data_IF_887096467910
#
_entry.id   IF_887096467910
#
_cell.length_a   1.000
_cell.length_b   1.000
_cell.length_c   1.000
_cell.angle_alpha   90.00
_cell.angle_beta   90.00
_cell.angle_gamma   90.00
#
_symmetry.space_group_name_H-M   'P 1'
#
loop_
_entity.id
_entity.type
_entity.pdbx_description
1 polymer ?
#
# COMPACT_ATOMS: atom_id res chain seq x y z
N UNK A 1 15.85 19.03 0.25
CA UNK A 1 16.41 18.16 1.67
C UNK A 1 17.00 16.88 1.45
N UNK A 2 18.62 17.14 2.04
CA UNK A 2 19.31 16.03 2.48
C UNK A 2 19.26 14.99 3.82
N UNK A 3 19.10 13.95 3.59
CA UNK A 3 19.14 13.05 4.35
C UNK A 3 20.06 11.91 4.14
N UNK A 4 20.89 11.59 5.45
CA UNK A 4 21.74 11.06 5.90
C UNK A 4 21.82 9.37 5.49
N UNK A 5 22.54 8.39 4.77
CA UNK A 5 22.14 6.78 4.58
C UNK A 5 22.74 6.54 5.96
N UNK A 6 21.97 5.94 6.37
CA UNK A 6 22.71 4.91 7.64
C UNK A 6 22.82 3.40 7.78
N UNK A 7 23.66 2.91 8.30
CA UNK A 7 23.91 1.08 8.33
C UNK A 7 22.41 0.64 9.53
N UNK A 8 21.74 -0.42 8.60
CA UNK A 8 20.97 -1.14 9.19
C UNK A 8 21.48 -2.45 9.53
N UNK A 9 22.33 -3.38 10.04
CA UNK A 9 22.90 -4.67 9.85
C UNK A 9 23.50 -4.50 8.37
N UNK A 10 23.16 -5.54 7.67
CA UNK A 10 24.24 -5.66 6.62
C UNK A 10 23.39 -4.94 5.47
N UNK A 11 22.45 -3.92 5.42
CA UNK A 11 21.92 -3.00 4.53
C UNK A 11 21.99 -2.06 4.92
N UNK A 12 21.33 -0.61 3.99
CA UNK A 12 20.93 0.58 4.56
C UNK A 12 20.20 1.06 4.09
N UNK A 13 19.95 1.94 5.33
CA UNK A 13 18.25 2.85 4.80
C UNK A 13 18.96 4.66 5.58
N UNK A 14 18.14 5.28 5.80
CA UNK A 14 17.13 6.53 5.74
C UNK A 14 15.97 6.68 6.76
N UNK A 15 16.29 7.29 7.57
CA UNK A 15 15.05 8.14 8.69
C UNK A 15 14.41 8.63 8.34
N UNK A 16 13.06 8.75 7.60
CA UNK A 16 11.73 9.24 7.64
C UNK A 16 11.03 10.05 9.00
N UNK A 17 10.72 11.68 8.89
CA UNK A 17 10.42 12.09 10.08
C UNK A 17 8.41 11.60 10.16
N UNK A 18 8.50 10.88 11.48
CA UNK A 18 6.51 11.12 11.10
C UNK A 18 5.72 11.92 10.35
N UNK A 19 6.35 13.61 10.72
CA UNK A 19 5.65 14.31 9.75
C UNK A 19 5.77 14.17 8.01
N UNK A 20 6.48 13.93 7.53
CA UNK A 20 6.75 13.06 6.43
C UNK A 20 5.58 11.66 6.10
N UNK A 21 5.61 10.82 6.78
CA UNK A 21 5.34 9.74 6.64
C UNK A 21 3.62 10.18 7.18
N UNK A 22 2.74 11.15 7.90
CA UNK A 22 1.69 11.27 8.10
C UNK A 22 1.49 12.37 6.96
N UNK A 23 1.86 13.44 6.48
CA UNK A 23 1.69 13.85 5.50
C UNK A 23 1.40 13.41 4.01
N UNK A 24 2.22 12.08 3.55
CA UNK A 24 1.97 11.28 2.48
C UNK A 24 1.33 9.81 2.86
N UNK A 25 0.48 9.73 3.80
CA UNK A 25 0.28 8.62 4.48
C UNK A 25 0.44 7.51 4.19
N UNK A 26 1.66 7.43 4.62
CA UNK A 26 2.55 6.68 4.34
C UNK A 26 2.48 5.32 6.05
N UNK A 27 2.13 4.20 5.95
CA UNK A 27 2.14 3.40 6.97
C UNK A 27 3.39 2.40 7.13
N UNK A 28 3.09 1.50 6.71
CA UNK A 28 3.87 0.30 6.57
C UNK A 28 5.11 -0.01 5.67
N UNK A 29 4.32 0.24 4.36
CA UNK A 29 4.90 -0.12 3.36
C UNK A 29 5.19 1.05 2.20
N UNK A 30 5.65 1.01 0.78
CA UNK A 30 6.03 2.30 -0.08
C UNK A 30 6.29 0.88 -1.05
N UNK A 31 5.50 1.26 -2.49
CA UNK A 31 5.96 0.56 -3.79
C UNK A 31 7.53 1.58 -3.79
N UNK A 32 8.28 0.69 -4.94
CA UNK A 32 9.86 1.41 -5.01
C UNK A 32 9.64 0.91 -6.20
N UNK A 33 9.71 2.13 -7.11
CA UNK A 33 9.96 1.74 -8.85
C UNK A 33 11.43 2.44 -9.18
N UNK A 34 12.23 1.72 -10.15
CA UNK A 34 13.80 2.21 -10.47
C UNK A 34 13.47 2.97 -11.48
N UNK A 35 13.60 3.35 -11.38
CA UNK A 35 14.27 4.90 -12.98
C UNK A 35 15.76 4.80 -12.87
N UNK A 36 16.21 5.63 -14.44
CA UNK A 36 17.49 5.89 -14.71
C UNK A 36 18.25 7.12 -13.80
N UNK A 37 18.88 6.58 -12.57
CA UNK A 37 19.69 7.13 -11.86
C UNK A 37 18.80 7.95 -10.35
N UNK A 38 17.73 7.51 -10.34
CA UNK A 38 17.18 7.41 -9.26
C UNK A 38 16.14 6.57 -8.65
N UNK A 39 14.95 6.32 -7.73
CA UNK A 39 14.03 5.66 -7.64
C UNK A 39 13.07 6.39 -7.19
N UNK A 40 11.63 6.15 -7.21
CA UNK A 40 10.75 6.58 -6.66
C UNK A 40 10.02 5.63 -5.37
N UNK A 41 9.56 6.45 -4.45
CA UNK A 41 8.72 5.76 -3.51
C UNK A 41 7.19 6.04 -3.27
N UNK A 42 6.37 5.61 -3.03
CA UNK A 42 5.06 5.79 -3.38
C UNK A 42 3.99 5.29 -2.16
N UNK A 43 3.33 5.57 -1.26
CA UNK A 43 2.79 4.67 -0.36
C UNK A 43 1.90 3.80 -1.14
N UNK A 44 1.71 2.49 -0.70
CA UNK A 44 0.98 1.18 -0.80
C UNK A 44 -0.38 1.88 -0.90
N UNK A 45 -1.29 2.09 -1.39
CA UNK A 45 -2.78 2.64 -1.39
C UNK A 45 -3.37 0.96 -1.23
N UNK A 46 -3.89 0.14 -0.24
CA UNK A 46 -4.89 -1.27 -0.66
C UNK A 46 -6.08 -0.67 0.08
N UNK A 47 -7.07 0.10 -0.63
CA UNK A 47 -8.30 0.61 -0.42
C UNK A 47 -9.29 -0.60 -0.96
N UNK A 48 -8.69 -2.07 -1.00
CA UNK A 48 -9.27 -3.17 -1.42
C UNK A 48 -8.73 -4.45 -0.28
N UNK A 49 -8.14 -3.91 0.63
CA UNK A 49 -7.54 -5.12 1.72
C UNK A 49 -8.14 -6.03 1.70
N UNK A 50 -8.02 -7.30 1.37
CA UNK A 50 -9.53 -8.26 1.88
C UNK A 50 -10.48 -8.71 1.26
N UNK A 51 -10.89 -7.94 0.39
CA UNK A 51 -12.10 -7.82 -0.46
C UNK A 51 -12.26 -8.89 -1.49
N UNK A 52 -10.88 -9.28 -2.06
CA UNK A 52 -10.84 -10.81 -2.35
C UNK A 52 -11.82 -11.81 -1.49
N UNK A 53 -11.23 -12.11 -0.48
CA UNK A 53 -11.72 -12.56 0.95
C UNK A 53 -13.38 -12.89 1.22
N UNK A 54 -13.70 -11.34 1.14
CA UNK A 54 -15.17 -11.03 1.49
C UNK A 54 -16.01 -11.34 -0.44
N UNK A 55 -15.59 -11.07 -0.94
CA UNK A 55 -16.18 -11.30 -2.18
C UNK A 55 -16.51 -13.23 -2.22
N UNK A 56 -14.89 -13.79 -2.08
CA UNK A 56 -15.00 -15.29 -2.10
C UNK A 56 -16.34 -15.79 -1.22
N UNK A 57 -16.53 -15.08 -0.01
CA UNK A 57 -17.29 -15.79 0.38
C UNK A 57 -18.69 -15.66 0.82
N UNK A 58 -18.66 -13.77 0.14
CA UNK A 58 -20.03 -13.63 -0.71
C UNK A 58 -20.65 -14.50 -1.10
N UNK A 59 -20.19 -14.91 -2.65
CA UNK A 59 -20.19 -15.95 -3.41
C UNK A 59 -20.24 -17.38 -2.98
N UNK A 60 -19.53 -17.85 -1.88
CA UNK A 60 -19.58 -18.89 -1.55
C UNK A 60 -21.08 -19.51 -0.05
N UNK A 61 -21.64 -17.96 -0.15
CA UNK A 61 -22.90 -17.76 1.26
C UNK A 61 -24.05 -17.55 -0.03
N UNK A 62 -23.77 -17.58 -1.49
CA UNK A 62 -25.07 -17.06 -2.41
C UNK A 62 -25.84 -15.59 -2.10
N UNK A 63 -24.55 -14.82 -1.50
CA UNK A 63 -25.51 -13.66 -1.07
C UNK A 63 -24.74 -12.33 -2.08
N UNK A 64 -24.29 -12.99 -3.39
CA UNK A 64 -23.96 -11.81 -4.28
C UNK A 64 -25.35 -11.44 -5.41
N UNK A 65 -26.62 -12.50 -5.12
CA UNK A 65 -27.48 -12.81 -6.15
C UNK A 65 -28.51 -10.98 -6.00
N UNK A 66 -29.05 -10.74 -7.52
CA UNK A 66 -29.80 -9.81 -7.57
C UNK A 66 -30.55 -9.42 -6.70
N UNK A 67 -30.65 -8.04 -6.23
CA UNK A 67 -31.85 -8.17 -5.55
C UNK A 67 -33.17 -7.40 -5.76
N UNK A 68 -33.08 -7.16 -7.12
CA UNK A 68 -33.77 -6.74 -8.05
C UNK A 68 -33.83 -6.99 -9.13
N UNK A 69 -34.80 -7.03 -10.17
CA UNK A 69 -34.65 -7.33 -11.69
C UNK A 69 -34.62 -6.48 -12.44
N UNK A 70 -33.73 -6.27 -13.71
CA UNK A 70 -34.21 -5.10 -14.97
C UNK A 70 -35.42 -5.21 -15.50
N UNK A 71 -36.49 -4.71 -14.80
CA UNK A 71 -37.50 -4.32 -15.38
C UNK A 71 -37.99 -2.88 -14.42
#
# INVERSE_FOLDING_TARGET
MEISIIQIGDSKGFRLSKTILDKYNIKDKVELILEKGYFIFKPVSEPREGWNKAFKEMHENDDDQLLFNDE
#
